data_IF_718738628495
#
_entry.id   IF_718738628495
#
_cell.length_a   1.000
_cell.length_b   1.000
_cell.length_c   1.000
_cell.angle_alpha   90.00
_cell.angle_beta   90.00
_cell.angle_gamma   90.00
#
_symmetry.space_group_name_H-M   'P 1'
#
loop_
_entity.id
_entity.type
_entity.pdbx_description
1 polymer ?
#
# COMPACT_ATOMS: atom_id res chain seq x y z
N UNK A 1 21.40 48.62 -37.42
CA UNK A 1 20.57 47.41 -36.15
C UNK A 1 20.03 46.92 -37.37
N UNK A 2 20.49 45.51 -38.19
CA UNK A 2 19.61 44.89 -39.08
C UNK A 2 18.81 44.06 -38.38
N UNK A 3 17.78 44.54 -38.66
CA UNK A 3 16.41 43.27 -38.54
C UNK A 3 16.25 42.39 -39.02
N UNK A 4 16.09 41.62 -37.69
CA UNK A 4 16.61 40.27 -38.36
C UNK A 4 15.38 40.04 -39.41
N UNK A 5 15.61 38.87 -40.40
CA UNK A 5 14.49 38.99 -41.39
C UNK A 5 13.47 38.19 -40.91
N UNK A 6 12.29 38.60 -41.30
CA UNK A 6 11.15 37.94 -40.81
C UNK A 6 10.99 36.52 -40.46
N UNK A 7 11.77 35.74 -41.47
CA UNK A 7 11.94 34.27 -41.78
C UNK A 7 12.69 34.00 -40.15
N UNK A 8 13.79 34.72 -40.17
CA UNK A 8 14.60 34.39 -38.61
C UNK A 8 13.67 34.17 -37.29
N UNK A 9 13.06 35.68 -37.39
CA UNK A 9 12.43 35.97 -36.09
C UNK A 9 11.18 34.76 -35.90
N UNK A 10 10.48 34.36 -36.81
CA UNK A 10 9.15 33.11 -36.93
C UNK A 10 9.94 31.61 -36.82
N UNK A 11 10.98 31.17 -37.53
CA UNK A 11 12.16 30.06 -36.93
C UNK A 11 12.00 30.37 -35.25
N UNK A 12 13.18 31.38 -34.71
CA UNK A 12 12.97 31.57 -33.35
C UNK A 12 11.29 30.93 -32.07
N UNK A 13 10.62 31.77 -33.02
CA UNK A 13 9.29 31.45 -32.00
C UNK A 13 9.12 30.01 -32.13
N UNK A 14 8.75 29.82 -33.30
CA UNK A 14 8.33 28.27 -33.73
C UNK A 14 9.37 27.23 -32.52
N UNK A 15 10.76 27.45 -32.88
CA UNK A 15 11.59 26.52 -31.83
C UNK A 15 11.42 26.77 -30.16
N UNK A 16 10.92 28.25 -29.59
CA UNK A 16 10.39 28.35 -27.86
C UNK A 16 9.30 27.64 -28.03
N UNK A 17 8.07 27.97 -29.24
CA UNK A 17 7.55 27.76 -28.73
C UNK A 17 7.43 25.42 -28.51
N UNK A 18 7.69 24.80 -29.57
CA UNK A 18 8.41 23.48 -29.44
C UNK A 18 9.00 23.25 -28.12
N UNK A 19 10.13 23.66 -27.41
CA UNK A 19 11.03 23.82 -26.55
C UNK A 19 9.68 24.16 -24.99
N UNK A 20 8.95 24.59 -25.22
CA UNK A 20 7.73 25.24 -24.17
C UNK A 20 7.03 23.57 -24.08
N UNK A 21 6.73 23.46 -24.76
CA UNK A 21 5.35 22.56 -25.12
C UNK A 21 6.04 20.89 -24.85
N UNK A 22 7.45 20.75 -25.18
CA UNK A 22 8.11 19.26 -24.95
C UNK A 22 8.14 19.72 -22.95
N UNK A 23 8.55 20.56 -23.20
CA UNK A 23 8.82 20.81 -21.06
C UNK A 23 7.49 20.66 -20.33
N UNK A 24 6.44 21.27 -20.69
CA UNK A 24 4.84 21.12 -20.91
C UNK A 24 4.68 19.43 -20.86
N UNK A 25 4.68 18.63 -21.43
CA UNK A 25 4.33 17.21 -21.74
C UNK A 25 5.02 16.84 -21.09
N UNK A 26 6.65 16.84 -20.74
CA UNK A 26 7.47 16.23 -19.80
C UNK A 26 7.36 16.05 -18.58
N UNK A 27 6.80 17.39 -18.22
CA UNK A 27 6.73 18.43 -16.66
C UNK A 27 5.00 16.70 -16.42
N UNK A 28 4.44 17.24 -16.91
CA UNK A 28 2.86 16.02 -17.08
C UNK A 28 3.37 15.08 -16.73
N UNK A 29 4.16 14.71 -18.20
CA UNK A 29 4.37 12.73 -17.79
C UNK A 29 4.61 12.22 -16.43
N UNK A 30 5.67 13.36 -15.68
CA UNK A 30 6.63 13.16 -15.00
C UNK A 30 5.26 13.12 -13.52
N UNK A 31 4.94 13.81 -13.51
CA UNK A 31 3.68 13.72 -12.89
C UNK A 31 3.20 12.47 -12.89
N UNK A 32 2.65 11.93 -13.89
CA UNK A 32 1.80 11.26 -14.07
C UNK A 32 2.13 9.99 -13.44
N UNK A 33 3.62 9.66 -13.85
CA UNK A 33 4.14 8.98 -13.06
C UNK A 33 4.52 8.29 -11.90
N UNK A 34 5.00 10.05 -11.03
CA UNK A 34 4.55 9.73 -9.52
C UNK A 34 3.75 9.79 -9.16
N UNK A 35 2.55 9.74 -9.67
CA UNK A 35 1.07 9.54 -9.12
C UNK A 35 0.79 7.78 -9.29
N UNK A 36 1.68 7.13 -10.09
CA UNK A 36 1.30 5.81 -10.03
C UNK A 36 2.09 5.39 -8.77
N UNK A 37 3.03 5.86 -8.30
CA UNK A 37 4.02 5.30 -7.00
C UNK A 37 2.52 5.28 -6.04
N UNK A 38 1.88 6.64 -5.48
CA UNK A 38 0.98 6.41 -4.48
C UNK A 38 -0.36 5.62 -5.10
N UNK A 39 -0.39 5.21 -6.27
CA UNK A 39 -1.68 4.60 -7.05
C UNK A 39 -1.64 2.67 -6.03
N UNK A 40 -0.10 2.64 -6.32
CA UNK A 40 0.40 1.08 -6.03
C UNK A 40 0.50 1.08 -4.72
N UNK A 41 0.68 1.42 -3.88
CA UNK A 41 0.87 1.88 -1.98
C UNK A 41 -0.80 2.05 -1.93
N UNK A 42 -1.71 2.87 -2.22
CA UNK A 42 -2.95 2.92 -2.16
C UNK A 42 -3.76 1.40 -2.58
N UNK A 43 -3.57 1.21 -3.25
CA UNK A 43 -3.83 -0.10 -3.85
C UNK A 43 -3.66 -1.59 -2.90
N UNK A 44 -1.98 -1.72 -2.07
CA UNK A 44 -1.94 -2.07 -1.54
C UNK A 44 -2.80 -1.96 0.19
N UNK A 45 -2.89 -1.33 0.66
CA UNK A 45 -3.23 -0.87 1.61
C UNK A 45 -4.73 -1.15 1.28
N UNK A 46 -6.08 -0.95 0.43
CA UNK A 46 -6.90 -0.98 0.08
C UNK A 46 -7.57 -2.47 -0.16
N UNK A 47 -6.39 -3.37 -0.13
CA UNK A 47 -6.27 -4.85 0.12
C UNK A 47 -6.48 -4.96 1.58
N UNK A 48 -5.22 -4.82 1.94
CA UNK A 48 -5.13 -5.10 3.39
C UNK A 48 -6.98 -4.40 4.13
N UNK A 49 -6.89 -3.71 3.96
CA UNK A 49 -8.09 -2.83 4.61
C UNK A 49 -9.18 -3.99 4.80
N UNK A 50 -10.01 -4.38 3.08
CA UNK A 50 -10.74 -5.82 2.66
C UNK A 50 -10.21 -7.24 3.18
N UNK A 51 -9.46 -6.87 4.09
CA UNK A 51 -8.74 -8.51 4.42
C UNK A 51 -8.68 -9.46 3.32
N UNK A 52 -7.58 -8.89 2.25
CA UNK A 52 -7.46 -9.21 1.00
C UNK A 52 -5.80 -9.56 1.07
N UNK A 53 -5.13 -10.46 2.23
CA UNK A 53 -3.90 -10.04 2.08
C UNK A 53 -2.45 -10.52 1.62
N UNK A 54 -3.19 -11.94 0.72
CA UNK A 54 -2.06 -12.09 -0.55
C UNK A 54 -2.46 -11.47 -1.89
N UNK A 55 -3.99 -10.60 -1.96
CA UNK A 55 -3.98 -10.23 -3.44
C UNK A 55 -3.20 -8.62 -3.33
N UNK A 56 -3.45 -8.11 -1.90
CA UNK A 56 -2.20 -7.16 -1.57
C UNK A 56 -0.94 -7.36 -2.42
N UNK A 57 -0.20 -8.19 -2.60
CA UNK A 57 0.83 -9.03 -2.70
C UNK A 57 1.63 -8.30 -4.19
N UNK A 58 0.01 -8.58 -5.78
CA UNK A 58 0.37 -8.08 -6.08
C UNK A 58 1.26 -6.88 -7.17
N UNK A 59 1.20 -6.11 -5.84
CA UNK A 59 2.11 -4.86 -6.27
C UNK A 59 3.40 -4.79 -5.61
N UNK A 60 3.59 -5.76 -5.37
CA UNK A 60 5.49 -6.99 -4.71
C UNK A 60 5.98 -6.84 -6.02
N UNK A 61 7.19 -6.34 -5.90
CA UNK A 61 8.64 -7.08 -6.83
C UNK A 61 8.38 -8.11 -6.68
N UNK A 62 9.12 -8.64 -8.10
CA UNK A 62 9.31 -10.01 -8.55
C UNK A 62 10.49 -10.44 -7.28
N UNK A 63 11.30 -9.49 -7.31
CA UNK A 63 12.84 -10.21 -6.03
C UNK A 63 12.24 -10.13 -4.62
N UNK A 64 11.52 -9.23 -4.10
CA UNK A 64 10.50 -9.26 -2.74
C UNK A 64 9.80 -10.68 -2.19
N UNK A 65 8.94 -11.00 -3.84
CA UNK A 65 8.28 -12.15 -3.74
C UNK A 65 8.65 -13.46 -3.31
N UNK A 66 10.07 -13.61 -4.15
CA UNK A 66 11.00 -15.17 -4.01
C UNK A 66 11.78 -15.14 -3.13
N UNK A 67 12.16 -13.76 -3.08
CA UNK A 67 13.08 -13.74 -1.95
C UNK A 67 12.43 -13.67 -0.43
N UNK A 68 12.25 -12.68 0.36
CA UNK A 68 11.88 -12.51 1.58
C UNK A 68 10.30 -12.91 1.90
N UNK A 69 10.35 -12.80 1.32
CA UNK A 69 8.51 -13.36 1.30
C UNK A 69 8.31 -14.80 0.31
N UNK A 70 8.72 -15.95 0.22
CA UNK A 70 9.11 -16.90 -0.52
C UNK A 70 7.46 -17.80 -0.44
N UNK A 71 6.91 -18.01 0.89
CA UNK A 71 5.90 -18.39 0.37
C UNK A 71 4.40 -17.59 0.34
N UNK A 72 3.35 -18.36 0.37
CA UNK A 72 1.79 -17.61 0.21
C UNK A 72 1.60 -17.11 2.26
N UNK A 73 2.24 -18.28 2.68
CA UNK A 73 1.80 -18.45 4.44
C UNK A 73 2.37 -16.94 4.56
N UNK A 74 3.22 -16.83 4.41
CA UNK A 74 4.56 -15.84 4.92
C UNK A 74 4.56 -14.52 4.61
N UNK A 75 3.87 -14.42 3.20
CA UNK A 75 2.93 -13.48 2.96
C UNK A 75 2.22 -12.62 3.25
N UNK A 76 1.09 -13.86 3.93
CA UNK A 76 -0.16 -13.41 4.27
C UNK A 76 -0.16 -13.41 6.02
N UNK A 77 0.88 -13.73 6.60
CA UNK A 77 0.80 -13.27 7.77
C UNK A 77 2.27 -12.18 8.05
N UNK A 78 3.32 -11.99 7.09
CA UNK A 78 3.35 -10.27 7.19
C UNK A 78 2.56 -9.35 6.41
N UNK A 79 1.88 -9.36 6.10
CA UNK A 79 0.85 -8.58 5.74
C UNK A 79 -0.03 -7.50 6.51
N UNK A 80 -0.99 -8.71 7.31
CA UNK A 80 -1.33 -9.04 8.43
C UNK A 80 -1.00 -8.55 9.84
N UNK A 81 0.72 -8.53 9.56
CA UNK A 81 1.26 -8.38 11.12
C UNK A 81 1.64 -7.06 10.95
N UNK A 82 2.02 -6.50 9.58
CA UNK A 82 1.82 -4.74 9.44
C UNK A 82 0.43 -4.62 9.27
N UNK A 83 -0.35 -4.77 8.89
CA UNK A 83 -1.52 -4.17 9.13
C UNK A 83 -1.95 -3.81 10.73
N UNK A 84 -1.36 -5.09 11.48
CA UNK A 84 -2.00 -4.40 13.00
C UNK A 84 -1.02 -3.92 13.34
N UNK A 85 -0.03 -3.72 13.27
CA UNK A 85 0.93 -3.12 13.63
C UNK A 85 1.26 -1.32 13.57
N UNK A 86 0.47 -1.06 11.97
CA UNK A 86 0.27 0.09 11.58
C UNK A 86 -0.72 0.72 12.32
N UNK A 87 -1.74 -0.69 12.40
CA UNK A 87 -3.08 -0.29 13.31
C UNK A 87 -2.93 0.47 14.76
N UNK A 88 -2.66 -0.43 15.31
CA UNK A 88 -1.82 -0.21 16.85
C UNK A 88 -1.16 1.28 16.92
N UNK A 89 -0.34 1.54 16.10
CA UNK A 89 0.57 2.52 16.13
C UNK A 89 -0.43 3.81 16.05
N UNK A 90 -1.18 3.96 15.27
CA UNK A 90 -2.18 5.18 15.13
C UNK A 90 -3.71 5.30 15.82
N UNK A 91 -3.35 4.04 16.41
CA UNK A 91 -4.62 4.12 17.30
C UNK A 91 -6.09 3.77 16.45
N UNK A 92 -5.86 2.83 15.34
CA UNK A 92 -7.15 2.57 14.69
C UNK A 92 -7.54 1.20 14.58
N UNK A 93 -6.95 0.01 15.69
CA UNK A 93 -7.36 -1.13 15.60
C UNK A 93 -8.47 -1.52 15.41
N UNK A 94 -9.76 -0.45 16.19
CA UNK A 94 -11.51 -0.85 16.42
C UNK A 94 -11.88 0.34 15.02
N UNK A 95 -10.76 1.03 13.93
CA UNK A 95 -11.88 0.84 13.01
C UNK A 95 -11.19 0.16 11.50
N UNK A 96 -12.06 -0.31 11.28
CA UNK A 96 -12.16 -1.42 9.37
C UNK A 96 -12.10 -0.03 8.12
N UNK A 97 -12.74 1.03 8.65
CA UNK A 97 -12.67 2.17 7.70
C UNK A 97 -11.45 3.23 8.03
N UNK A 98 -9.91 3.23 7.19
CA UNK A 98 -9.09 4.01 7.31
C UNK A 98 -8.69 4.61 6.49
N UNK A 99 -8.10 6.22 6.01
CA UNK A 99 -7.87 6.80 4.86
C UNK A 99 -5.82 6.58 5.32
N UNK A 100 -5.23 6.21 4.15
CA UNK A 100 -3.78 6.23 4.28
C UNK A 100 -3.29 7.80 3.35
N UNK A 101 -2.55 8.27 3.87
CA UNK A 101 -1.79 9.32 3.21
C UNK A 101 -0.24 9.18 2.98
N UNK A 102 0.21 9.55 2.01
CA UNK A 102 1.69 9.23 1.76
C UNK A 102 2.20 10.66 1.67
N UNK A 103 3.65 10.38 2.10
CA UNK A 103 4.87 11.33 1.74
C UNK A 103 6.07 10.75 0.97
N UNK A 104 6.37 10.74 -0.29
CA UNK A 104 7.00 10.77 -0.78
C UNK A 104 8.76 11.18 -0.64
N UNK A 105 9.32 10.81 -0.30
CA UNK A 105 11.01 11.51 -0.07
C UNK A 105 11.46 12.02 -0.87
N UNK A 106 11.11 11.96 -2.18
CA UNK A 106 11.71 12.98 -3.27
C UNK A 106 10.81 12.33 -4.45
N UNK A 107 10.60 13.32 -5.52
CA UNK A 107 10.25 12.83 -7.04
C UNK A 107 11.08 12.31 -7.62
N UNK A 108 10.46 10.96 -8.52
CA UNK A 108 11.07 10.44 -9.64
C UNK A 108 11.30 11.09 -10.65
N UNK A 109 12.20 11.48 -11.27
CA UNK A 109 12.62 12.78 -12.90
C UNK A 109 13.82 11.35 -13.23
N UNK A 110 13.26 11.01 -14.54
CA UNK A 110 13.52 10.24 -15.60
C UNK A 110 15.27 10.95 -15.55
N UNK A 111 16.21 9.82 -15.76
CA UNK A 111 17.95 10.00 -15.83
C UNK A 111 18.27 10.71 -14.79
N UNK A 112 17.67 11.18 -13.89
CA UNK A 112 18.46 12.29 -12.90
C UNK A 112 18.32 11.51 -11.66
N UNK A 113 17.18 10.59 -11.40
CA UNK A 113 17.01 9.65 -10.02
C UNK A 113 16.89 8.44 -10.41
N UNK A 114 17.59 7.53 -8.97
CA UNK A 114 17.25 6.08 -9.08
C UNK A 114 15.99 5.87 -9.22
N UNK A 115 15.70 4.53 -9.91
CA UNK A 115 14.20 3.90 -10.30
C UNK A 115 13.87 3.54 -8.78
N UNK A 116 14.06 4.26 -7.63
CA UNK A 116 13.63 3.54 -6.18
C UNK A 116 12.95 4.63 -5.56
N UNK A 117 11.94 4.82 -5.01
CA UNK A 117 11.14 5.99 -4.05
C UNK A 117 10.89 5.31 -2.85
N UNK A 118 11.40 6.32 -1.72
CA UNK A 118 11.07 5.80 -0.10
C UNK A 118 9.68 6.97 -0.14
N UNK A 119 8.79 5.89 0.31
CA UNK A 119 7.53 6.77 0.89
C UNK A 119 7.10 6.28 2.40
N UNK A 120 6.81 7.62 3.18
CA UNK A 120 6.18 7.34 4.34
C UNK A 120 4.73 7.20 4.33
N UNK A 121 4.48 6.81 5.37
CA UNK A 121 2.81 6.40 5.40
C UNK A 121 2.64 7.22 6.99
N UNK A 122 1.15 7.12 6.79
CA UNK A 122 0.69 7.77 8.29
C UNK A 122 -0.88 7.21 7.96
N UNK A 123 -1.83 6.81 8.76
CA UNK A 123 -3.15 5.91 8.81
C UNK A 123 -3.78 7.27 9.42
N UNK A 124 -5.06 7.67 8.92
CA UNK A 124 -6.12 8.52 9.56
C UNK A 124 -7.51 7.80 9.89
N UNK A 125 -8.31 8.00 10.67
CA UNK A 125 -9.73 7.79 10.69
C UNK A 125 -10.44 8.09 9.46
N UNK A 126 -11.68 7.55 8.46
CA UNK A 126 -11.86 8.47 7.75
C UNK A 126 -13.25 9.21 8.30
N UNK A 127 -13.04 10.38 7.44
CA UNK A 127 -13.81 11.65 7.88
C UNK A 127 -13.13 12.48 8.72
N UNK A 128 -12.27 12.36 9.25
CA UNK A 128 -10.88 13.11 9.63
C UNK A 128 -11.04 14.32 8.99
N UNK A 129 -11.05 15.53 8.71
CA UNK A 129 -10.64 16.07 7.80
C UNK A 129 -9.28 17.47 8.19
N UNK A 130 -8.86 15.71 8.06
CA UNK A 130 -7.00 16.44 8.44
C UNK A 130 -7.14 17.31 6.63
N UNK A 131 -6.21 18.93 7.22
CA UNK A 131 -5.83 19.43 6.09
C UNK A 131 -5.72 19.36 4.58
N UNK A 132 -6.62 19.53 4.01
CA UNK A 132 -5.89 19.34 2.47
C UNK A 132 -4.58 19.38 2.20
N UNK A 133 -3.72 18.58 2.24
CA UNK A 133 -2.52 18.11 1.33
C UNK A 133 -1.57 19.43 -0.01
N UNK A 134 -1.60 20.43 1.24
CA UNK A 134 -0.62 21.63 0.79
C UNK A 134 0.61 21.07 1.96
N UNK A 135 1.13 20.81 1.80
CA UNK A 135 2.64 20.73 2.36
C UNK A 135 2.71 21.78 3.80
N UNK A 136 2.31 21.41 4.90
CA UNK A 136 2.15 21.59 6.02
C UNK A 136 2.91 21.81 6.92
N UNK A 137 4.39 22.27 7.27
CA UNK A 137 5.79 21.78 7.63
C UNK A 137 5.31 20.57 9.46
N UNK A 138 3.84 20.93 9.64
CA UNK A 138 3.51 20.56 11.07
C UNK A 138 2.89 18.94 11.38
N UNK A 139 2.96 18.32 10.54
CA UNK A 139 2.52 16.85 10.66
C UNK A 139 3.59 15.67 10.59
N UNK A 140 4.70 16.22 10.34
CA UNK A 140 5.77 15.63 10.22
C UNK A 140 6.36 14.67 11.42
N UNK A 141 5.75 14.64 12.40
CA UNK A 141 6.30 13.92 13.75
C UNK A 141 5.25 12.72 13.80
N UNK A 142 4.13 12.30 12.96
CA UNK A 142 3.73 11.47 13.35
C UNK A 142 3.35 9.98 11.90
N UNK A 143 4.72 10.61 10.63
CA UNK A 143 4.43 9.70 9.93
C UNK A 143 5.48 8.47 10.20
N UNK A 144 5.10 7.52 9.63
CA UNK A 144 5.80 6.37 9.57
C UNK A 144 7.15 6.26 8.44
N UNK A 145 8.34 7.30 9.05
CA UNK A 145 8.90 7.72 7.90
C UNK A 145 9.58 6.39 7.06
N UNK A 146 9.87 6.89 5.91
CA UNK A 146 10.49 5.83 4.65
C UNK A 146 9.86 4.42 5.27
N UNK A 147 9.13 4.16 5.37
CA UNK A 147 8.43 2.53 5.62
C UNK A 147 8.60 1.87 4.39
N UNK A 148 8.37 2.17 3.16
CA UNK A 148 7.97 1.28 2.06
C UNK A 148 9.04 2.19 0.95
N UNK A 149 9.66 1.21 0.63
CA UNK A 149 10.57 1.22 -0.85
C UNK A 149 9.84 1.10 -1.84
N UNK A 150 9.54 1.91 -2.78
CA UNK A 150 9.22 1.35 -4.23
C UNK A 150 10.08 1.43 -5.31
N UNK A 151 10.01 0.10 -6.53
CA UNK A 151 11.38 0.66 -7.21
C UNK A 151 10.77 0.27 -8.82
N UNK A 152 11.23 0.81 -9.77
CA UNK A 152 10.95 0.45 -11.02
C UNK A 152 11.23 -0.50 -11.38
N UNK A 153 10.31 -1.45 -11.97
CA UNK A 153 10.67 -2.69 -12.28
C UNK A 153 9.75 -3.12 -13.44
N UNK A 154 10.72 -3.53 -14.56
CA UNK A 154 10.46 -3.16 -15.76
C UNK A 154 9.64 -1.72 -16.73
N UNK A 155 8.84 -1.45 -16.75
CA UNK A 155 7.67 -0.60 -17.00
C UNK A 155 6.65 -0.07 -15.81
N UNK A 156 6.65 -0.81 -14.80
CA UNK A 156 5.79 -0.33 -13.55
C UNK A 156 6.23 -0.16 -11.71
N UNK A 157 5.79 0.32 -11.63
CA UNK A 157 6.08 0.85 -10.23
C UNK A 157 5.48 -0.62 -9.39
N UNK A 158 7.07 -1.32 -8.18
CA UNK A 158 6.16 -2.07 -7.70
C UNK A 158 7.01 -1.76 -6.45
N UNK A 159 5.90 -2.45 -5.14
CA UNK A 159 6.71 -2.41 -3.89
C UNK A 159 8.13 -3.28 -3.98
N UNK A 160 9.17 -2.75 -3.39
CA UNK A 160 10.42 -3.72 -3.16
C UNK A 160 10.87 -4.06 -2.04
N UNK A 161 10.34 -3.28 -0.62
CA UNK A 161 10.67 -3.92 0.49
C UNK A 161 9.79 -2.82 1.50
N UNK A 162 9.93 -3.26 3.02
CA UNK A 162 9.12 -2.22 3.65
C UNK A 162 10.20 -2.32 4.65
N UNK A 163 10.31 -0.99 5.37
CA UNK A 163 11.81 -0.84 6.37
C UNK A 163 11.16 -0.71 8.07
N UNK A 164 10.39 -1.97 8.00
CA UNK A 164 9.68 -2.21 9.61
C UNK A 164 11.00 -2.27 10.35
N UNK A 165 11.84 -2.49 10.22
CA UNK A 165 13.15 -2.58 11.77
C UNK A 165 13.42 -1.21 12.12
N UNK A 166 13.44 -0.47 11.00
CA UNK A 166 14.08 1.45 10.75
C UNK A 166 12.81 2.05 10.94
N UNK A 167 11.99 1.76 11.52
CA UNK A 167 10.80 2.44 11.47
C UNK A 167 9.99 2.81 12.81
N UNK A 168 9.16 3.85 12.74
CA UNK A 168 8.20 3.75 14.42
C UNK A 168 7.07 2.65 15.02
N UNK A 169 7.33 2.11 13.48
CA UNK A 169 6.48 0.76 14.24
C UNK A 169 7.44 -0.59 14.67
N UNK A 170 8.79 -0.36 14.55
CA UNK A 170 9.62 -2.02 14.45
C UNK A 170 9.14 -2.58 15.87
N UNK A 171 8.92 -2.00 17.27
CA UNK A 171 8.64 -2.32 18.46
C UNK A 171 7.35 -3.13 18.52
N UNK A 172 6.14 -2.23 17.73
CA UNK A 172 4.98 -2.98 18.01
C UNK A 172 4.90 -3.77 17.32
N UNK A 173 5.62 -4.03 15.82
CA UNK A 173 5.42 -5.33 14.73
C UNK A 173 6.71 -6.56 15.42
N UNK A 174 7.54 -6.08 16.47
CA UNK A 174 8.10 -7.07 16.63
C UNK A 174 7.51 -7.66 18.06
N UNK A 175 6.80 -6.92 18.61
CA UNK A 175 5.87 -7.40 19.60
C UNK A 175 4.76 -8.24 19.45
N UNK A 176 3.94 -7.95 18.21
CA UNK A 176 2.59 -8.50 17.81
C UNK A 176 3.76 -9.76 17.26
N UNK A 177 4.39 -9.79 16.49
CA UNK A 177 5.14 -11.40 15.86
C UNK A 177 5.76 -12.27 17.17
N UNK A 178 5.61 -11.87 18.20
CA UNK A 178 6.27 -12.49 19.03
C UNK A 178 5.24 -13.26 20.04
N UNK A 179 3.94 -12.62 20.41
CA UNK A 179 2.63 -12.63 21.45
C UNK A 179 1.85 -13.28 20.55
N UNK A 180 1.86 -12.93 19.15
CA UNK A 180 0.07 -12.87 18.79
C UNK A 180 -0.14 -13.91 18.38
N UNK A 181 -0.89 -15.17 18.78
CA UNK A 181 -1.42 -16.38 18.46
C UNK A 181 -1.99 -16.43 16.96
N UNK A 182 -1.26 -16.49 16.06
CA UNK A 182 -1.75 -16.22 14.46
C UNK A 182 -2.67 -17.66 14.01
N UNK A 183 -2.49 -19.13 15.47
CA UNK A 183 -3.45 -20.05 15.19
C UNK A 183 -4.62 -19.82 16.06
N UNK A 184 -4.74 -18.90 16.83
CA UNK A 184 -6.01 -18.96 18.10
C UNK A 184 -7.14 -19.57 17.51
N UNK A 185 -7.94 -19.53 16.48
CA UNK A 185 -8.98 -19.86 16.01
C UNK A 185 -8.91 -21.15 15.15
N UNK A 186 -8.34 -21.14 13.98
CA UNK A 186 -7.55 -22.43 13.35
C UNK A 186 -6.35 -22.34 13.11
N UNK A 187 -5.85 -24.10 13.33
CA UNK A 187 -4.11 -24.25 12.68
C UNK A 187 -4.46 -24.68 11.39
N UNK A 188 -3.79 -24.57 10.56
CA UNK A 188 -3.06 -25.59 9.09
C UNK A 188 -2.75 -26.94 9.59
N UNK A 189 -2.94 -27.88 8.93
CA UNK A 189 -2.30 -29.42 8.81
C UNK A 189 -2.31 -29.36 7.17
N UNK A 190 -1.61 -30.96 7.28
CA UNK A 190 -0.77 -31.18 6.06
C UNK A 190 -2.37 -31.64 5.08
N UNK A 191 -3.40 -31.93 5.43
CA UNK A 191 -4.94 -32.28 4.55
C UNK A 191 -5.68 -30.98 4.91
N UNK A 192 -5.58 -30.26 5.58
CA UNK A 192 -6.79 -28.78 6.11
C UNK A 192 -6.63 -28.40 7.19
N UNK A 193 -7.74 -27.83 8.00
CA UNK A 193 -7.53 -27.46 9.24
C UNK A 193 -8.47 -27.90 9.98
N UNK A 194 -7.68 -27.48 11.78
CA UNK A 194 -8.48 -27.95 12.66
C UNK A 194 -9.20 -26.15 13.15
N UNK A 195 -10.10 -26.71 13.24
CA UNK A 195 -10.91 -25.74 14.03
C UNK A 195 -11.07 -25.73 15.42
N UNK A 196 -10.47 -24.58 15.97
CA UNK A 196 -10.57 -24.74 17.12
C UNK A 196 -11.95 -24.69 18.11
N UNK A 197 -11.88 -25.74 19.21
CA UNK A 197 -12.97 -25.40 19.98
C UNK A 197 -12.85 -24.73 20.57
N UNK A 198 -14.15 -23.11 19.88
CA UNK A 198 -14.20 -21.84 21.05
C UNK A 198 -15.29 -21.16 20.65
N UNK A 199 -15.86 -20.60 21.73
CA UNK A 199 -17.28 -19.88 21.27
C UNK A 199 -16.73 -18.53 20.79
N UNK A 200 -17.49 -18.07 19.51
CA UNK A 200 -17.24 -17.05 18.90
C UNK A 200 -18.34 -15.91 19.56
N UNK A 201 -17.88 -15.37 20.20
CA UNK A 201 -19.17 -13.86 20.77
C UNK A 201 -18.93 -12.81 19.96
N UNK A 202 -19.58 -12.17 19.63
CA UNK A 202 -19.07 -11.06 18.86
C UNK A 202 -19.51 -9.90 19.41
N UNK A 203 -19.96 -9.72 20.89
CA UNK A 203 -20.33 -8.89 21.29
C UNK A 203 -19.03 -8.81 22.80
N UNK A 204 -18.72 -9.64 23.25
CA UNK A 204 -17.59 -9.67 23.54
C UNK A 204 -15.70 -9.93 23.16
N UNK A 205 -15.95 -10.13 21.91
CA UNK A 205 -14.62 -9.91 21.04
C UNK A 205 -13.94 -9.05 21.30
N UNK A 206 -13.02 -8.74 20.99
CA UNK A 206 -11.94 -7.60 21.31
C UNK A 206 -11.74 -7.37 19.39
N UNK A 207 -11.37 -5.66 19.74
CA UNK A 207 -11.18 -5.93 18.20
C UNK A 207 -10.34 -6.29 17.68
N UNK A 208 -8.91 -6.81 18.21
CA UNK A 208 -7.66 -7.50 18.41
C UNK A 208 -8.34 -8.73 17.28
N UNK A 209 -9.49 -9.73 18.41
CA UNK A 209 -9.48 -11.08 18.14
C UNK A 209 -10.63 -10.76 16.79
N UNK A 210 -11.59 -10.01 16.61
CA UNK A 210 -12.32 -9.55 15.81
C UNK A 210 -11.66 -9.79 14.17
N UNK A 211 -10.35 -9.36 14.33
CA UNK A 211 -9.74 -9.09 12.79
C UNK A 211 -8.67 -10.15 13.11
N UNK A 212 -8.24 -10.71 13.98
CA UNK A 212 -7.91 -12.28 13.97
C UNK A 212 -8.35 -13.69 13.25
N UNK A 213 -9.66 -13.57 13.97
CA UNK A 213 -10.81 -14.22 13.04
C UNK A 213 -10.95 -13.95 11.93
N UNK A 214 -10.84 -12.74 11.14
CA UNK A 214 -11.38 -12.18 9.60
C UNK A 214 -9.98 -12.82 9.18
N UNK A 215 -8.93 -13.18 9.96
CA UNK A 215 -7.41 -13.40 9.30
C UNK A 215 -7.36 -14.96 8.95
N UNK A 216 -8.25 -15.85 10.08
CA UNK A 216 -8.03 -16.86 9.88
C UNK A 216 -8.90 -17.19 9.14
N UNK A 217 -10.02 -17.16 9.46
CA UNK A 217 -11.48 -17.67 7.68
C UNK A 217 -11.07 -17.16 6.04
N UNK A 218 -10.08 -15.89 6.20
CA UNK A 218 -9.50 -15.68 4.68
C UNK A 218 -7.98 -16.98 4.40
N UNK A 219 -7.39 -17.90 5.66
CA UNK A 219 -6.96 -17.98 4.78
C UNK A 219 -7.12 -19.57 4.66
N UNK A 220 -8.64 -20.00 5.32
CA UNK A 220 -8.74 -20.86 5.09
C UNK A 220 -9.68 -20.90 3.61
N UNK A 221 -10.26 -19.56 3.32
CA UNK A 221 -11.08 -19.38 1.97
C UNK A 221 -9.57 -19.02 0.88
N UNK A 222 -8.42 -18.83 0.96
CA UNK A 222 -7.42 -19.37 -0.06
C UNK A 222 -7.32 -20.48 -0.32
N UNK A 223 -7.39 -21.29 0.62
CA UNK A 223 -6.75 -22.84 0.65
C UNK A 223 -7.49 -23.83 -0.37
N UNK A 224 -9.09 -23.03 -0.16
CA UNK A 224 -9.71 -23.80 -0.40
C UNK A 224 -10.53 -23.89 -2.35
N UNK A 225 -9.27 -22.74 -2.54
CA UNK A 225 -9.65 -22.05 -4.34
C UNK A 225 -10.76 -21.08 -4.27
N UNK A 226 -10.47 -21.12 -5.93
CA UNK A 226 -12.13 -20.51 -6.53
C UNK A 226 -13.10 -21.41 -6.15
N UNK A 227 -12.84 -22.77 -6.61
CA UNK A 227 -13.74 -23.39 -6.92
C UNK A 227 -15.01 -23.74 -6.08
N UNK A 228 -14.72 -23.64 -4.57
CA UNK A 228 -15.77 -24.17 -3.61
C UNK A 228 -16.51 -23.09 -2.95
N UNK A 229 -16.81 -21.72 -2.88
CA UNK A 229 -17.34 -20.60 -2.92
C UNK A 229 -17.83 -19.95 -3.81
N UNK A 230 -19.46 -20.25 -3.99
CA UNK A 230 -19.57 -19.41 -5.00
C UNK A 230 -19.37 -17.73 -4.71
N UNK A 231 -19.11 -16.62 -5.33
CA UNK A 231 -19.09 -15.49 -5.69
C UNK A 231 -20.68 -15.07 -5.83
N UNK A 232 -21.79 -14.99 -4.96
CA UNK A 232 -22.66 -14.36 -4.93
C UNK A 232 -23.09 -13.05 -5.38
N UNK A 233 -22.89 -12.86 -6.78
CA UNK A 233 -22.98 -11.79 -7.12
C UNK A 233 -24.29 -11.43 -7.00
N UNK A 234 -24.72 -10.54 -5.77
CA UNK A 234 -26.36 -9.81 -5.46
C UNK A 234 -25.89 -8.43 -6.56
N UNK A 235 -26.62 -8.79 -7.75
CA UNK A 235 -27.53 -7.79 -8.97
C UNK A 235 -28.33 -7.32 -7.91
N UNK A 236 -27.94 -6.09 -7.45
CA UNK A 236 -28.97 -5.39 -6.77
C UNK A 236 -29.38 -4.36 -7.76
N UNK A 237 -30.69 -4.91 -8.83
CA UNK A 237 -31.14 -4.63 -9.85
C UNK A 237 -31.82 -3.36 -9.04
N UNK A 238 -31.82 -1.77 -9.35
CA UNK A 238 -32.51 -1.25 -8.51
C UNK A 238 -33.68 -0.67 -9.94
N UNK A 239 -34.90 -0.70 -9.45
CA UNK A 239 -35.84 -0.57 -10.36
C UNK A 239 -35.74 0.83 -10.50
#
# INVERSE_FOLDING_TARGET
>A
MEKPSLNVSLVSIIIILAIFVIGVVTYVSILGENHKIDRVIVAYFNNLKDGMYLEACEGFSSNFQEGQLSSDELRVNFNFLLELSLLKHYNLIDNYDYKVELKRSHFWIPFISGDSVRVSVVLRKKGDKGVPDTLSSGHDSDLTRNLIVVEREKRSWKIKQFTVADSSISDTYNDLRQNIDLNKYIKRTPKGFLLKNTEVNFTTLTPLDKRLLRFSLYNIQKSMGKDVIPIVKTKNKVM
#
